data_IF_640161123096
#
_entry.id   IF_640161123096
#
_cell.length_a   1.000
_cell.length_b   1.000
_cell.length_c   1.000
_cell.angle_alpha   90.00
_cell.angle_beta   90.00
_cell.angle_gamma   90.00
#
_symmetry.space_group_name_H-M   'P 1'
#
loop_
_entity.id
_entity.type
_entity.pdbx_description
1 polymer ?
#
# COMPACT_ATOMS: atom_id res chain seq x y z
N UNK A 1 -16.72 -6.95 7.67
CA UNK A 1 -15.59 -6.01 7.26
C UNK A 1 -17.11 -4.42 6.56
N UNK A 2 -17.10 -3.90 7.55
CA UNK A 2 -17.90 -2.49 7.19
C UNK A 2 -16.98 -1.88 6.22
N UNK A 3 -17.67 -1.16 5.04
CA UNK A 3 -17.67 -0.58 3.91
C UNK A 3 -16.87 0.54 4.29
N UNK A 4 -15.80 1.31 3.95
CA UNK A 4 -16.05 2.87 3.90
C UNK A 4 -16.65 3.90 3.08
N UNK A 5 -17.52 4.79 3.45
CA UNK A 5 -17.54 5.96 2.62
C UNK A 5 -16.50 6.89 2.59
N UNK A 6 -16.76 7.80 1.63
CA UNK A 6 -15.66 8.65 0.99
C UNK A 6 -15.56 9.79 1.97
N UNK A 7 -16.50 10.71 2.66
CA UNK A 7 -16.54 10.92 3.97
C UNK A 7 -16.28 10.99 5.26
N UNK A 8 -16.00 9.40 5.41
CA UNK A 8 -16.12 8.80 6.69
C UNK A 8 -14.72 8.56 7.72
N UNK A 9 -14.13 8.78 7.04
CA UNK A 9 -12.30 8.80 6.81
C UNK A 9 -11.97 9.49 8.65
N UNK A 10 -12.05 9.19 9.07
CA UNK A 10 -12.86 10.30 10.48
C UNK A 10 -11.65 11.53 10.98
N UNK A 11 -11.71 12.29 10.70
CA UNK A 11 -10.66 13.70 11.55
C UNK A 11 -9.34 13.60 10.03
N UNK A 12 -10.09 13.28 8.76
CA UNK A 12 -8.96 14.00 8.23
C UNK A 12 -9.89 14.41 7.00
N UNK A 13 -9.26 15.96 6.88
CA UNK A 13 -9.71 16.68 5.76
C UNK A 13 -8.96 15.85 4.27
N UNK A 14 -7.50 15.83 4.49
CA UNK A 14 -6.65 15.32 3.75
C UNK A 14 -5.76 14.20 4.74
N UNK A 15 -5.65 13.08 3.91
CA UNK A 15 -5.41 11.61 4.13
C UNK A 15 -3.70 11.24 3.06
N UNK A 16 -2.57 10.84 3.95
CA UNK A 16 -1.79 10.16 3.10
C UNK A 16 -1.89 8.74 3.15
N UNK A 17 -1.94 7.88 1.90
CA UNK A 17 -2.33 6.66 2.37
C UNK A 17 -0.96 5.79 1.33
N UNK A 18 -0.36 4.55 2.25
CA UNK A 18 0.19 3.97 1.70
C UNK A 18 0.00 3.01 1.08
N UNK A 19 -0.05 2.40 -0.50
CA UNK A 19 -0.33 1.47 -1.15
C UNK A 19 0.53 0.10 -1.03
N UNK A 20 0.27 -0.85 -0.30
CA UNK A 20 0.94 -2.31 0.11
C UNK A 20 0.35 -2.77 -1.11
N UNK A 21 1.08 -3.16 -2.00
CA UNK A 21 0.99 -4.55 -2.68
C UNK A 21 2.18 -5.41 -3.38
N UNK A 22 2.08 -6.63 -3.38
CA UNK A 22 2.93 -7.51 -4.02
C UNK A 22 3.19 -6.83 -4.81
N UNK A 23 5.37 -7.46 -4.91
CA UNK A 23 5.79 -6.95 -6.03
C UNK A 23 6.83 -8.03 -6.27
N UNK A 24 7.63 -8.68 -5.76
CA UNK A 24 8.86 -8.94 -6.10
C UNK A 24 8.39 -10.85 -6.29
N UNK A 25 8.75 -10.83 -7.10
CA UNK A 25 8.66 -12.77 -7.49
C UNK A 25 9.84 -13.26 -8.31
N UNK A 26 10.23 -14.62 -8.40
CA UNK A 26 11.41 -15.25 -9.63
C UNK A 26 10.87 -15.13 -10.94
N UNK A 27 9.64 -14.56 -11.18
CA UNK A 27 9.46 -14.12 -12.93
C UNK A 27 8.98 -12.89 -12.78
N UNK A 28 10.11 -12.14 -13.38
CA UNK A 28 9.43 -10.59 -14.45
C UNK A 28 8.48 -10.15 -14.74
N UNK A 29 7.89 -11.16 -15.67
CA UNK A 29 6.45 -10.85 -16.27
C UNK A 29 5.49 -10.60 -15.26
N UNK A 30 5.41 -11.03 -13.64
CA UNK A 30 4.61 -11.21 -12.88
C UNK A 30 5.10 -10.24 -11.66
N UNK A 31 6.38 -9.67 -11.80
CA UNK A 31 6.43 -8.45 -11.56
C UNK A 31 6.16 -6.83 -12.09
N UNK A 32 6.19 -7.36 -13.25
CA UNK A 32 5.46 -5.85 -14.35
C UNK A 32 4.18 -6.31 -13.75
N UNK A 33 4.00 -6.93 -13.93
CA UNK A 33 1.91 -7.00 -13.50
C UNK A 33 1.56 -6.33 -12.14
N UNK A 34 2.40 -6.87 -11.38
CA UNK A 34 2.27 -6.31 -10.42
C UNK A 34 2.05 -4.79 -9.82
N UNK A 35 3.44 -4.02 -10.73
CA UNK A 35 3.33 -2.65 -10.87
C UNK A 35 2.56 -1.96 -11.35
N UNK A 36 1.94 -2.74 -12.92
CA UNK A 36 0.93 -2.14 -12.81
C UNK A 36 -0.58 -2.15 -12.27
N UNK A 37 -1.18 -3.18 -11.65
CA UNK A 37 -1.94 -3.82 -10.80
C UNK A 37 -2.21 -2.70 -9.24
N UNK A 38 -1.21 -2.18 -9.40
CA UNK A 38 -0.94 -1.36 -8.19
C UNK A 38 -0.97 -0.06 -8.54
N UNK A 39 -0.87 0.29 -9.74
CA UNK A 39 -1.66 1.40 -10.44
C UNK A 39 -2.62 1.85 -10.81
N UNK A 40 -3.27 0.85 -11.47
CA UNK A 40 -5.15 0.47 -11.23
C UNK A 40 -5.47 0.93 -10.00
N UNK A 41 -4.90 -0.17 -9.07
CA UNK A 41 -5.52 -0.28 -7.96
C UNK A 41 -5.35 1.48 -6.90
N UNK A 42 -4.14 2.30 -7.32
CA UNK A 42 -4.00 3.37 -6.94
C UNK A 42 -4.92 4.15 -7.19
N UNK A 43 -5.30 4.27 -8.58
CA UNK A 43 -6.04 5.51 -9.33
C UNK A 43 -7.62 5.30 -9.11
N UNK A 44 -7.82 4.01 -8.86
CA UNK A 44 -9.44 3.49 -8.39
C UNK A 44 -9.86 4.42 -7.06
N UNK A 45 -8.72 4.16 -6.19
CA UNK A 45 -8.98 4.25 -4.77
C UNK A 45 -9.18 5.99 -4.62
N UNK A 46 -8.17 6.66 -5.59
CA UNK A 46 -8.15 7.93 -5.52
C UNK A 46 -9.46 8.60 -6.03
N UNK A 47 -9.85 7.83 -7.40
CA UNK A 47 -11.23 8.53 -8.24
C UNK A 47 -12.32 8.13 -6.36
N UNK A 48 -12.60 7.34 -5.99
CA UNK A 48 -13.56 6.76 -5.15
C UNK A 48 -13.28 7.44 -3.37
N UNK A 49 -12.38 7.72 -3.21
CA UNK A 49 -11.86 8.61 -2.28
C UNK A 49 -11.12 9.51 -2.27
N UNK A 50 -11.51 10.57 -2.67
CA UNK A 50 -10.80 11.84 -3.32
C UNK A 50 -10.32 13.20 -2.11
N UNK A 51 -10.26 12.34 -0.81
CA UNK A 51 -9.50 12.76 -0.06
C UNK A 51 -8.13 12.16 0.71
N UNK A 52 -7.86 11.28 -0.47
CA UNK A 52 -7.14 10.44 0.06
C UNK A 52 -6.01 10.84 -1.08
N UNK A 53 -4.20 10.86 -0.95
CA UNK A 53 -3.62 10.78 -1.48
C UNK A 53 -3.09 9.69 -1.76
N UNK A 54 -2.98 8.88 -2.64
CA UNK A 54 -2.26 7.43 -2.37
C UNK A 54 -0.76 7.89 -2.98
N UNK A 55 0.04 7.07 -1.96
CA UNK A 55 1.58 6.98 -2.45
C UNK A 55 1.75 5.26 -2.41
N UNK A 56 2.40 4.98 -3.58
CA UNK A 56 2.69 3.53 -4.29
C UNK A 56 4.38 3.60 -4.24
N UNK A 57 4.74 2.87 -3.20
CA UNK A 57 5.85 2.65 -3.34
C UNK A 57 6.41 1.69 -3.98
N UNK A 58 5.83 0.86 -5.20
CA UNK A 58 6.70 0.25 -5.86
C UNK A 58 6.93 1.34 -6.84
N UNK A 59 5.80 2.67 -7.35
CA UNK A 59 5.90 3.64 -8.64
C UNK A 59 6.94 4.31 -7.46
N UNK A 60 6.97 4.89 -6.63
CA UNK A 60 7.88 5.79 -6.07
C UNK A 60 9.37 5.56 -5.86
N UNK A 61 9.78 4.24 -5.88
CA UNK A 61 11.00 3.56 -5.54
C UNK A 61 11.08 2.82 -6.95
N UNK A 62 10.55 3.09 -7.94
CA UNK A 62 11.05 2.54 -8.94
C UNK A 62 12.43 2.53 -9.59
N UNK A 63 13.09 3.47 -8.97
CA UNK A 63 14.57 3.75 -9.51
C UNK A 63 15.22 2.51 -8.57
N UNK A 64 14.85 1.84 -7.47
CA UNK A 64 15.69 0.74 -7.24
C UNK A 64 15.80 -0.29 -8.51
N UNK A 65 14.87 -0.32 -9.17
CA UNK A 65 15.11 -1.56 -10.09
C UNK A 65 16.22 -1.81 -10.94
N UNK A 66 16.41 -3.13 -10.88
CA UNK A 66 18.20 -3.15 -11.42
C UNK A 66 19.15 -2.84 -10.65
N UNK A 67 19.10 -2.53 -9.31
CA UNK A 67 19.76 -2.24 -8.18
C UNK A 67 20.38 -3.28 -6.96
N UNK A 68 21.55 -3.67 -6.87
CA UNK A 68 21.69 -4.76 -6.18
C UNK A 68 21.47 -4.50 -4.80
N UNK A 69 19.97 -4.53 -3.90
CA UNK A 69 19.52 -3.76 -2.76
C UNK A 69 18.66 -5.16 -2.34
N UNK A 70 19.01 -5.69 -0.85
CA UNK A 70 18.68 -6.56 -0.37
C UNK A 70 17.67 -5.89 0.41
N UNK A 71 16.44 -7.18 0.49
CA UNK A 71 14.99 -6.94 0.92
C UNK A 71 14.87 -6.06 1.89
N UNK A 72 15.97 -6.42 3.15
CA UNK A 72 16.05 -5.41 4.53
C UNK A 72 16.05 -3.95 4.17
N UNK A 73 16.86 -3.45 3.06
CA UNK A 73 17.38 -2.34 2.67
C UNK A 73 15.94 -1.50 1.92
N UNK A 74 14.93 -2.75 1.18
CA UNK A 74 14.23 -1.99 0.75
C UNK A 74 13.06 -1.54 1.94
N UNK A 75 12.35 -2.47 2.45
CA UNK A 75 11.81 -2.44 3.47
C UNK A 75 12.21 -1.33 4.44
N UNK A 76 13.19 -1.09 5.10
CA UNK A 76 13.63 0.45 5.91
C UNK A 76 12.90 1.11 4.94
N UNK A 77 13.36 1.40 4.12
CA UNK A 77 12.36 2.92 3.01
C UNK A 77 11.55 2.47 3.31
N UNK A 78 10.57 1.37 2.80
CA UNK A 78 9.09 1.45 3.23
C UNK A 78 8.68 1.85 3.85
N UNK A 79 9.01 1.73 5.52
CA UNK A 79 9.09 1.48 6.60
C UNK A 79 9.19 3.62 6.89
N UNK A 80 10.23 3.81 6.06
CA UNK A 80 10.42 5.59 6.94
C UNK A 80 9.50 6.33 6.34
N UNK A 81 8.80 6.18 4.53
CA UNK A 81 7.52 6.23 3.66
C UNK A 81 6.48 6.14 4.54
N UNK A 82 6.19 4.98 5.09
CA UNK A 82 5.20 4.21 5.79
C UNK A 82 4.66 5.09 7.04
N UNK A 83 6.05 5.82 7.88
CA UNK A 83 5.72 6.41 9.17
C UNK A 83 5.18 7.52 8.73
N UNK A 84 5.29 8.62 7.38
CA UNK A 84 5.01 9.69 7.10
C UNK A 84 3.04 9.55 6.86
N UNK A 85 2.96 8.27 6.36
CA UNK A 85 1.42 7.83 6.22
C UNK A 85 0.46 7.93 7.17
N UNK A 86 -0.84 8.26 6.60
CA UNK A 86 -2.07 8.39 8.21
C UNK A 86 -2.73 7.17 7.76
N UNK A 87 -2.63 6.40 6.99
CA UNK A 87 -3.28 4.77 6.55
C UNK A 87 -2.30 4.20 5.95
N UNK A 88 -2.33 2.61 6.35
CA UNK A 88 -1.76 1.42 5.25
C UNK A 88 -3.06 0.75 4.32
N UNK A 89 -2.87 1.11 3.22
CA UNK A 89 -3.50 0.26 2.26
C UNK A 89 -3.41 -0.97 1.82
N UNK A 90 -3.57 -2.48 2.35
CA UNK A 90 -3.47 -3.61 1.71
C UNK A 90 -3.76 -4.15 0.65
N UNK A 91 -3.53 -4.73 -0.31
CA UNK A 91 -3.98 -4.88 -1.79
C UNK A 91 -3.27 -5.80 -2.30
N UNK A 92 -4.42 -6.55 -3.01
CA UNK A 92 -3.66 -8.08 -4.10
C UNK A 92 -3.01 -8.92 -3.59
N UNK A 93 -2.60 -9.90 -3.71
CA UNK A 93 -2.16 -11.50 -2.83
C UNK A 93 -1.78 -10.51 -1.76
N UNK A 94 -1.84 -9.71 -0.91
CA UNK A 94 -1.25 -9.38 0.21
C UNK A 94 -0.18 -9.89 1.28
N UNK A 95 -1.49 -10.93 1.45
CA UNK A 95 -1.48 -11.97 2.90
C UNK A 95 0.02 -12.93 2.87
N UNK A 96 0.27 -13.51 1.20
CA UNK A 96 1.67 -14.45 0.64
C UNK A 96 2.32 -13.50 0.30
N UNK A 97 2.26 -11.91 0.94
CA UNK A 97 3.80 -11.44 0.17
C UNK A 97 4.18 -11.14 1.43
N UNK A 98 6.06 -11.39 2.20
CA UNK A 98 6.76 -10.93 3.19
C UNK A 98 6.55 -9.65 3.53
N UNK A 99 6.69 -8.92 1.94
CA UNK A 99 6.89 -7.22 2.20
C UNK A 99 5.71 -6.39 3.08
N UNK A 100 4.09 -6.95 2.37
CA UNK A 100 3.65 -6.59 2.50
C UNK A 100 3.02 -7.28 4.54
N UNK A 101 3.37 -8.60 4.69
CA UNK A 101 2.88 -8.68 5.70
C UNK A 101 3.83 -7.56 6.95
N UNK A 102 5.20 -7.43 6.27
CA UNK A 102 6.12 -6.89 7.27
C UNK A 102 6.01 -5.21 7.64
N UNK A 103 5.06 -4.80 6.90
CA UNK A 103 4.66 -3.20 6.50
C UNK A 103 3.39 -3.44 7.31
N UNK A 104 2.60 -4.48 7.34
CA UNK A 104 0.98 -4.70 8.74
C UNK A 104 1.52 -4.80 9.49
N UNK A 105 2.58 -5.73 9.53
CA UNK A 105 3.13 -5.68 11.01
C UNK A 105 3.33 -4.33 11.61
N UNK A 106 4.70 -3.36 10.74
CA UNK A 106 5.04 -2.36 10.99
C UNK A 106 3.77 -1.32 11.61
N UNK A 107 3.18 -0.94 10.77
CA UNK A 107 1.61 -0.24 10.95
C UNK A 107 1.08 -0.58 11.88
N UNK A 108 0.95 -1.19 12.41
CA UNK A 108 -0.06 -2.42 13.55
C UNK A 108 0.81 -1.52 14.61
N UNK A 109 2.17 -1.96 14.89
CA UNK A 109 3.10 -1.43 15.94
C UNK A 109 2.99 -0.61 15.93
N UNK A 110 3.12 0.94 15.12
CA UNK A 110 3.08 1.82 15.57
C UNK A 110 1.66 2.47 15.32
N UNK A 111 0.36 2.10 15.30
CA UNK A 111 -0.68 2.11 15.47
C UNK A 111 -1.37 3.02 14.38
N UNK A 112 -0.86 2.51 13.36
CA UNK A 112 -1.54 3.76 11.85
C UNK A 112 -2.52 2.77 11.34
N UNK A 113 -3.51 3.23 11.33
CA UNK A 113 -4.43 2.82 10.78
C UNK A 113 -4.74 1.73 9.58
N UNK A 114 -5.10 0.74 9.27
CA UNK A 114 -4.93 -0.09 7.96
C UNK A 114 -6.39 -0.72 7.39
N UNK A 115 -6.27 -0.44 6.26
CA UNK A 115 -7.55 -0.98 5.48
C UNK A 115 -7.13 -1.98 4.26
N UNK A 116 -7.90 -2.91 3.87
CA UNK A 116 -7.86 -3.42 3.15
C UNK A 116 -9.14 -3.19 2.04
N UNK A 117 -7.87 -3.16 0.66
CA UNK A 117 -9.12 -3.10 -0.92
C UNK A 117 -9.60 -4.12 -1.37
N UNK A 118 -10.25 -4.41 -1.55
CA UNK A 118 -11.49 -5.34 -2.16
C UNK A 118 -12.63 -4.97 -2.69
N UNK A 119 -13.10 -5.13 -3.91
CA UNK A 119 -14.13 -5.14 -4.70
C UNK A 119 -14.07 -3.52 -5.12
N UNK A 120 -13.36 -2.45 -5.36
CA UNK A 120 -13.10 -1.17 -5.30
C UNK A 120 -13.45 -0.34 -3.97
N UNK A 121 -13.66 -1.13 -3.53
CA UNK A 121 -13.80 -0.44 -1.75
C UNK A 121 -12.65 -0.94 -0.63
N UNK A 122 -12.53 0.30 0.63
CA UNK A 122 -11.45 0.26 1.42
C UNK A 122 -12.30 0.10 2.30
N UNK A 123 -11.89 -1.50 2.79
CA UNK A 123 -12.34 -2.34 4.58
C UNK A 123 -11.39 -2.23 5.69
N UNK A 124 -11.64 -1.99 6.93
CA UNK A 124 -11.30 -1.41 7.72
C UNK A 124 -10.16 -2.62 8.48
N UNK A 125 -9.11 -2.78 8.60
CA UNK A 125 -8.86 -4.19 8.83
C UNK A 125 -7.90 -3.61 9.98
N UNK A 126 -8.65 -4.97 11.14
CA UNK A 126 -7.90 -4.65 12.84
C UNK A 126 -7.03 -5.44 13.14
#
# INVERSE_FOLDING_TARGET
MEEIKTNSLPNMEYGMAYLAHPYASAFPDINAFNLIDAGNIAFKIMRKYPNLTIISPLHAYSFFEGKELKETEILKYDFRLLSQCDILILSGNWRNSKGCMSEYGYAKAKGIRIYEYGDRLLYPLE
#
